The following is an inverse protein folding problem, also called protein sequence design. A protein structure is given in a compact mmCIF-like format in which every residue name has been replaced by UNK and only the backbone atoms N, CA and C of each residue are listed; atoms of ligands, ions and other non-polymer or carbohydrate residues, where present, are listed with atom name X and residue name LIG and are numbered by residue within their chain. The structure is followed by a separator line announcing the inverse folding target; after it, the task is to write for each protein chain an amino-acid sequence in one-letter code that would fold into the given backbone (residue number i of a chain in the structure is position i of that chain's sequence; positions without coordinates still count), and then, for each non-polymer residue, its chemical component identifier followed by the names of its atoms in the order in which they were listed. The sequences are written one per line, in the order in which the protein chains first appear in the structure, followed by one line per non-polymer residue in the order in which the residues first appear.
data_IF_726618783323
#
_entry.id   IF_726618783323
#
_cell.length_a   1.000
_cell.length_b   1.000
_cell.length_c   1.000
_cell.angle_alpha   90.00
_cell.angle_beta   90.00
_cell.angle_gamma   90.00
#
_symmetry.space_group_name_H-M   'P 1'
#
loop_
_entity.id
_entity.type
_entity.pdbx_description
1 polymer ?
#
# COMPACT_ATOMS: atom_id res chain seq x y z
N UNK A 1 22.70 -7.35 1.45
CA UNK A 1 22.44 -5.95 2.36
C UNK A 1 20.74 -6.55 3.54
N UNK A 2 21.19 -6.40 3.89
CA UNK A 2 19.92 -7.24 5.06
C UNK A 2 18.78 -6.29 5.11
N UNK A 3 17.55 -6.75 3.99
CA UNK A 3 16.40 -6.63 3.95
C UNK A 3 15.65 -7.12 4.91
N UNK A 4 15.36 -5.88 5.85
CA UNK A 4 14.55 -5.54 7.14
C UNK A 4 12.99 -5.84 6.71
N UNK A 5 12.52 -6.64 6.47
CA UNK A 5 10.52 -6.75 6.50
C UNK A 5 10.57 -6.24 7.95
N UNK A 6 9.98 -4.71 7.26
CA UNK A 6 9.49 -4.15 8.45
C UNK A 6 8.21 -4.32 8.62
N UNK A 7 7.92 -5.09 10.27
CA UNK A 7 6.21 -5.14 10.34
C UNK A 7 6.07 -3.49 11.08
N UNK A 8 5.06 -3.04 10.05
CA UNK A 8 5.24 -1.59 10.61
C UNK A 8 3.83 -1.58 11.46
N UNK A 9 3.64 -1.43 12.94
CA UNK A 9 2.59 -1.56 13.70
C UNK A 9 1.20 -0.71 13.36
N UNK A 10 1.28 0.30 12.53
CA UNK A 10 0.08 1.32 12.19
C UNK A 10 -0.81 0.91 11.54
N UNK A 11 -0.23 -0.74 10.83
CA UNK A 11 -1.49 -1.26 10.15
C UNK A 11 -2.47 -1.62 10.75
N UNK A 12 -1.99 -1.83 12.02
CA UNK A 12 -2.84 -2.75 13.37
C UNK A 12 -4.33 -1.86 13.30
N UNK A 13 -4.72 -0.92 12.78
CA UNK A 13 -6.31 -0.23 12.63
C UNK A 13 -7.24 -0.64 12.06
N UNK A 14 -6.65 -1.45 10.10
CA UNK A 14 -6.94 -1.84 9.58
C UNK A 14 -7.00 -3.53 10.11
N UNK A 15 -6.26 -3.94 10.97
CA UNK A 15 -6.22 -5.41 11.09
C UNK A 15 -6.80 -5.75 12.22
N UNK A 16 -7.03 -4.91 12.88
CA UNK A 16 -8.42 -5.45 14.17
C UNK A 16 -9.69 -5.51 13.91
N UNK A 17 -10.08 -5.13 12.60
CA UNK A 17 -11.23 -5.64 11.74
C UNK A 17 -11.36 -6.70 11.75
N UNK A 18 -10.29 -7.85 11.64
CA UNK A 18 -10.47 -8.91 11.68
C UNK A 18 -9.88 -9.91 13.15
N UNK A 19 -11.10 -9.54 13.61
CA UNK A 19 -11.20 -10.16 14.94
C UNK A 19 -12.08 -10.99 14.20
N UNK A 20 -11.80 -12.49 14.61
CA UNK A 20 -12.25 -13.69 14.23
C UNK A 20 -12.92 -14.14 15.75
N UNK A 21 -13.83 -14.45 15.82
CA UNK A 21 -14.60 -14.67 17.39
C UNK A 21 -13.97 -16.51 17.06
N UNK A 22 -13.08 -16.67 17.96
CA UNK A 22 -13.30 -18.34 18.43
C UNK A 22 -12.07 -18.69 18.12
N UNK A 23 -11.01 -18.33 18.59
CA UNK A 23 -9.60 -19.46 18.34
C UNK A 23 -8.72 -19.54 20.15
N UNK A 24 -9.26 -20.84 20.01
CA UNK A 24 -9.12 -21.62 21.03
C UNK A 24 -7.25 -21.76 21.49
N UNK A 25 -7.19 -21.89 23.03
CA UNK A 25 -5.89 -21.93 23.48
C UNK A 25 -4.74 -22.82 23.14
N UNK A 26 -3.64 -23.10 22.46
CA UNK A 26 -2.60 -24.21 22.09
C UNK A 26 -1.82 -24.44 23.35
N UNK A 27 -1.81 -25.01 23.37
CA UNK A 27 -0.50 -25.71 24.72
C UNK A 27 0.82 -25.56 24.26
N UNK A 28 1.63 -25.31 24.96
CA UNK A 28 3.02 -24.60 24.44
C UNK A 28 4.30 -25.82 24.91
N UNK A 29 3.56 -27.17 24.74
CA UNK A 29 4.37 -28.30 24.49
C UNK A 29 4.37 -29.03 23.01
N UNK A 30 3.93 -28.00 22.17
CA UNK A 30 4.17 -29.01 20.82
C UNK A 30 5.33 -28.01 20.28
N UNK A 31 5.73 -26.67 20.26
CA UNK A 31 6.55 -25.58 19.77
C UNK A 31 7.80 -26.04 19.49
N UNK A 32 8.29 -26.96 20.76
CA UNK A 32 10.37 -27.15 20.51
C UNK A 32 10.30 -28.38 19.68
N UNK A 33 9.37 -29.00 18.94
CA UNK A 33 9.25 -29.94 18.13
C UNK A 33 9.67 -29.51 16.59
N UNK A 34 9.05 -28.46 16.49
CA UNK A 34 8.51 -27.42 15.24
C UNK A 34 9.49 -26.68 14.87
N UNK A 35 10.63 -26.45 15.83
CA UNK A 35 11.44 -25.11 15.75
C UNK A 35 12.88 -25.89 15.08
N UNK A 36 13.46 -27.68 15.22
CA UNK A 36 14.38 -27.89 15.19
C UNK A 36 14.51 -28.25 13.37
N UNK A 37 13.03 -29.11 12.83
CA UNK A 37 12.27 -29.28 11.74
C UNK A 37 12.57 -27.94 10.57
N UNK A 38 11.98 -26.81 10.97
CA UNK A 38 11.99 -25.18 10.52
C UNK A 38 13.70 -25.02 10.42
N UNK A 39 14.39 -25.37 11.49
CA UNK A 39 16.01 -24.89 11.35
C UNK A 39 16.49 -25.78 10.04
N UNK A 40 16.11 -26.71 9.77
CA UNK A 40 17.08 -27.75 8.67
C UNK A 40 15.85 -27.12 7.48
N UNK A 41 15.40 -26.77 7.58
CA UNK A 41 14.33 -26.52 6.55
C UNK A 41 15.08 -25.03 5.95
N UNK A 42 15.11 -24.31 7.21
CA UNK A 42 15.87 -22.96 6.38
C UNK A 42 17.25 -23.34 6.42
N UNK A 43 18.40 -24.18 6.82
CA UNK A 43 19.53 -24.23 6.69
C UNK A 43 19.51 -24.91 4.94
N UNK A 44 18.50 -25.72 4.71
CA UNK A 44 18.36 -26.06 3.57
C UNK A 44 17.74 -25.01 2.36
N UNK A 45 16.74 -24.06 2.66
CA UNK A 45 16.99 -22.72 2.12
C UNK A 45 17.75 -21.78 1.68
N UNK A 46 18.47 -21.67 2.75
CA UNK A 46 20.19 -20.92 2.46
C UNK A 46 20.81 -21.38 1.31
N UNK A 47 20.64 -22.76 0.89
CA UNK A 47 21.81 -23.41 0.03
C UNK A 47 20.87 -23.14 -1.58
N UNK A 48 19.96 -23.28 -1.50
CA UNK A 48 18.38 -23.29 -2.63
C UNK A 48 18.04 -21.91 -3.04
N UNK A 49 19.04 -21.22 -2.40
CA UNK A 49 18.24 -19.54 -2.78
C UNK A 49 19.11 -19.23 -4.01
N UNK A 50 19.28 -19.89 -5.08
CA UNK A 50 19.89 -18.96 -6.37
C UNK A 50 19.05 -18.31 -7.09
N UNK A 51 19.31 -17.58 -7.75
CA UNK A 51 18.84 -16.62 -8.74
C UNK A 51 17.03 -16.94 -9.43
N UNK A 52 17.20 -18.49 -9.36
CA UNK A 52 15.68 -18.91 -9.67
C UNK A 52 14.67 -19.01 -9.07
N UNK A 53 15.33 -19.29 -7.64
CA UNK A 53 14.35 -19.06 -6.84
C UNK A 53 13.89 -17.35 -6.19
N UNK A 54 14.79 -16.56 -6.42
CA UNK A 54 14.41 -15.27 -6.49
C UNK A 54 13.59 -14.98 -7.52
N UNK A 55 13.67 -15.08 -8.63
CA UNK A 55 12.86 -14.87 -9.65
C UNK A 55 11.89 -15.49 -9.29
N UNK A 56 11.33 -16.54 -9.47
CA UNK A 56 9.98 -17.32 -9.01
C UNK A 56 8.91 -16.89 -8.17
N UNK A 57 10.00 -16.25 -6.86
CA UNK A 57 8.88 -15.79 -5.57
C UNK A 57 8.25 -14.20 -6.20
N UNK A 58 9.55 -13.69 -7.05
CA UNK A 58 9.26 -12.10 -7.55
C UNK A 58 7.81 -12.18 -8.53
N UNK A 59 7.38 -13.31 -9.32
CA UNK A 59 6.91 -13.72 -10.65
C UNK A 59 5.57 -13.95 -9.52
N UNK A 60 5.44 -14.76 -8.77
CA UNK A 60 4.39 -14.86 -8.15
C UNK A 60 3.58 -14.19 -7.44
N UNK A 61 4.54 -13.11 -6.75
CA UNK A 61 4.01 -12.00 -5.89
C UNK A 61 3.43 -10.85 -6.77
N UNK A 62 4.38 -10.84 -7.96
CA UNK A 62 3.48 -9.54 -9.09
C UNK A 62 2.24 -10.87 -9.98
N UNK A 63 2.15 -11.72 -10.03
CA UNK A 63 1.20 -12.36 -10.40
C UNK A 63 0.20 -12.19 -9.45
N UNK A 64 0.07 -12.36 -7.82
CA UNK A 64 -0.61 -12.05 -7.13
C UNK A 64 -1.39 -10.33 -6.59
N UNK A 65 -0.07 -9.81 -7.68
CA UNK A 65 -0.55 -8.18 -7.30
C UNK A 65 -1.56 -7.55 -8.66
N UNK A 66 -1.16 -8.89 -9.69
CA UNK A 66 -2.52 -8.66 -11.11
C UNK A 66 -4.07 -9.04 -10.29
N UNK A 67 -3.66 -10.25 -9.81
CA UNK A 67 -4.78 -10.95 -9.54
C UNK A 67 -5.74 -10.12 -8.62
N UNK A 68 -5.03 -9.08 -7.49
CA UNK A 68 -5.56 -8.22 -6.28
C UNK A 68 -5.80 -6.85 -6.83
N UNK A 69 -5.91 -6.22 -8.61
CA UNK A 69 -5.99 -5.72 -9.10
C UNK A 69 -7.65 -5.75 -9.90
N UNK A 70 -7.42 -6.95 -10.27
CA UNK A 70 -8.51 -7.73 -11.11
C UNK A 70 -9.68 -7.61 -10.22
N UNK A 71 -9.63 -8.15 -9.18
CA UNK A 71 -10.20 -8.21 -8.17
C UNK A 71 -11.10 -7.20 -7.05
N UNK A 72 -9.92 -6.16 -7.55
CA UNK A 72 -10.63 -4.65 -7.09
C UNK A 72 -11.54 -4.31 -8.19
N UNK A 73 -11.02 -4.30 -9.50
CA UNK A 73 -11.67 -3.62 -10.69
C UNK A 73 -13.40 -5.12 -10.50
N UNK A 74 -13.43 -6.22 -10.82
CA UNK A 74 -14.46 -6.61 -10.66
C UNK A 74 -15.66 -6.59 -9.38
N UNK A 75 -14.78 -6.49 -8.06
CA UNK A 75 -15.74 -6.04 -7.16
C UNK A 75 -16.53 -4.37 -6.99
N UNK A 76 -15.58 -3.34 -7.97
CA UNK A 76 -16.19 -1.67 -7.91
C UNK A 76 -17.36 -1.91 -9.28
N UNK A 77 -17.34 -3.43 -9.98
CA UNK A 77 -18.17 -3.41 -10.94
C UNK A 77 -19.47 -3.55 -10.96
N UNK A 78 -19.48 -5.31 -10.02
CA UNK A 78 -20.15 -6.19 -9.64
C UNK A 78 -20.93 -5.77 -8.28
N UNK A 79 -20.42 -5.11 -7.34
CA UNK A 79 -21.36 -4.74 -6.48
C UNK A 79 -21.83 -2.98 -6.37
N UNK A 80 -22.72 -3.25 -6.00
CA UNK A 80 -23.39 -1.75 -5.46
C UNK A 80 -22.81 -1.57 -4.23
N UNK A 81 -22.74 0.20 -4.49
CA UNK A 81 -22.19 0.98 -3.81
C UNK A 81 -22.89 0.74 -2.35
N UNK A 82 -21.78 1.38 -1.22
CA UNK A 82 -22.24 0.85 -0.17
C UNK A 82 -20.97 0.14 1.17
N UNK A 83 -21.19 0.02 2.59
CA UNK A 83 -20.07 -0.14 3.34
C UNK A 83 -19.44 -1.53 3.01
N UNK A 84 -20.69 -2.49 2.49
CA UNK A 84 -19.63 -4.03 2.41
C UNK A 84 -19.00 -3.94 1.53
N UNK A 85 -19.37 -3.48 0.41
CA UNK A 85 -18.37 -2.58 -0.95
C UNK A 85 -16.44 -2.14 -0.19
N UNK A 86 -17.12 -1.35 0.46
CA UNK A 86 -16.07 -0.49 0.79
C UNK A 86 -14.81 -1.28 1.75
N UNK A 87 -15.56 -2.16 2.60
CA UNK A 87 -14.50 -2.83 3.46
C UNK A 87 -14.06 -3.99 2.96
N UNK A 88 -14.93 -4.77 1.50
CA UNK A 88 -13.75 -5.75 0.61
C UNK A 88 -12.91 -4.59 -0.27
N UNK A 89 -12.95 -3.78 -0.65
CA UNK A 89 -12.22 -3.29 -1.15
C UNK A 89 -10.80 -2.37 0.09
N UNK A 90 -11.67 -2.50 1.00
CA UNK A 90 -10.19 -2.49 1.97
C UNK A 90 -9.63 -3.41 2.36
N UNK A 91 -10.12 -4.79 2.25
CA UNK A 91 -9.56 -5.72 2.52
C UNK A 91 -8.75 -5.99 1.33
N UNK A 92 -9.01 -5.75 -0.19
CA UNK A 92 -8.03 -5.67 -1.39
C UNK A 92 -6.80 -5.12 -1.27
N UNK A 93 -7.59 -3.95 -0.82
CA UNK A 93 -6.15 -2.62 -0.68
C UNK A 93 -4.83 -3.09 0.51
N UNK A 94 -4.82 -3.77 1.56
CA UNK A 94 -4.63 -4.18 2.73
C UNK A 94 -3.30 -5.73 1.95
N UNK A 95 -4.19 -6.18 1.38
CA UNK A 95 -3.18 -7.56 0.36
C UNK A 95 -2.39 -7.19 -0.55
N UNK A 96 -2.89 -6.28 -1.11
CA UNK A 96 -2.13 -4.98 -2.42
C UNK A 96 -1.07 -4.68 -1.47
N UNK A 97 -0.54 -3.84 -0.24
CA UNK A 97 0.14 -3.33 0.53
C UNK A 97 1.30 -4.27 0.43
N UNK A 98 0.79 -5.42 1.38
CA UNK A 98 1.32 -6.99 1.52
C UNK A 98 2.28 -7.33 0.31
N UNK A 99 1.70 -7.87 -0.98
CA UNK A 99 2.37 -8.02 -1.92
C UNK A 99 3.01 -6.97 -3.16
N UNK A 100 2.79 -6.08 -3.19
CA UNK A 100 3.73 -5.26 -3.63
C UNK A 100 5.00 -4.76 -3.03
N UNK A 101 5.27 -5.12 -1.91
CA UNK A 101 6.55 -5.23 -1.11
C UNK A 101 7.38 -6.17 -1.49
N UNK A 102 6.64 -7.29 -1.85
CA UNK A 102 7.17 -8.28 -2.06
C UNK A 102 7.88 -8.12 -4.38
N UNK A 103 7.39 -7.90 -4.52
CA UNK A 103 7.81 -7.37 -5.54
C UNK A 103 9.15 -6.51 -5.91
N UNK A 104 10.06 -6.73 -6.25
CA UNK A 104 11.55 -6.50 -6.65
C UNK A 104 11.73 -5.38 -7.44
N UNK A 105 11.46 -6.12 -8.93
CA UNK A 105 10.70 -4.95 -9.75
C UNK A 105 9.86 -4.30 -10.27
N UNK A 106 9.34 -3.38 -9.48
CA UNK A 106 8.10 -2.98 -9.08
C UNK A 106 7.77 -1.89 -9.88
N UNK A 107 7.69 -1.39 -11.07
CA UNK A 107 7.53 -0.29 -11.48
C UNK A 107 6.42 0.66 -11.80
N UNK A 108 6.37 1.38 -10.48
CA UNK A 108 5.14 2.22 -9.73
C UNK A 108 4.82 3.29 -10.66
N UNK A 109 5.67 4.28 -11.41
CA UNK A 109 5.69 4.94 -12.18
C UNK A 109 4.96 4.46 -13.33
N UNK A 110 5.10 3.74 -14.14
CA UNK A 110 3.93 3.29 -14.84
C UNK A 110 2.75 2.96 -14.42
N UNK A 111 2.96 2.34 -13.37
CA UNK A 111 1.61 1.59 -12.71
C UNK A 111 0.73 3.03 -12.12
N UNK A 112 1.23 4.21 -11.75
CA UNK A 112 0.44 5.43 -11.65
C UNK A 112 -0.35 5.88 -12.65
N UNK A 113 0.50 5.70 -13.72
CA UNK A 113 0.01 6.36 -15.28
C UNK A 113 -0.70 5.15 -16.13
N UNK A 114 -1.21 3.72 -15.23
CA UNK A 114 -2.14 3.21 -15.88
C UNK A 114 -3.41 3.72 -16.27
N UNK A 115 -4.53 2.98 -17.06
CA UNK A 115 -5.56 3.29 -17.01
C UNK A 115 -6.29 2.38 -16.69
N UNK A 116 -5.81 1.37 -16.06
CA UNK A 116 -6.40 0.45 -15.28
C UNK A 116 -6.48 0.20 -13.88
N UNK A 117 -7.82 1.06 -12.84
CA UNK A 117 -8.21 1.43 -11.71
C UNK A 117 -7.29 0.50 -10.89
N UNK A 118 -7.18 -0.64 -11.02
CA UNK A 118 -6.57 -1.53 -9.96
C UNK A 118 -5.18 -1.56 -10.11
N UNK A 119 -4.46 -1.40 -11.04
CA UNK A 119 -3.00 -1.11 -11.03
C UNK A 119 -3.04 0.38 -10.66
N UNK A 120 -3.51 1.44 -10.77
CA UNK A 120 -3.29 2.47 -9.91
C UNK A 120 -2.99 2.59 -8.39
N UNK A 121 -4.61 1.44 -7.83
CA UNK A 121 -4.80 1.62 -6.75
C UNK A 121 -3.46 0.44 -6.32
N UNK A 122 -2.63 -0.48 -6.83
CA UNK A 122 -1.43 -1.24 -6.35
C UNK A 122 0.01 -0.37 -6.53
N UNK A 123 -0.21 0.76 -6.99
CA UNK A 123 0.69 1.74 -7.08
C UNK A 123 0.61 2.62 -5.88
N UNK A 124 -0.70 3.14 -5.41
CA UNK A 124 -0.88 3.68 -4.43
C UNK A 124 -0.86 2.80 -3.16
N UNK A 125 -0.58 1.52 -3.00
CA UNK A 125 -0.56 0.51 -2.02
C UNK A 125 1.24 0.53 -1.64
N UNK A 126 1.81 0.47 -3.01
CA UNK A 126 3.54 0.35 -2.96
C UNK A 126 3.53 1.57 -2.42
N UNK A 127 3.22 2.67 -2.60
CA UNK A 127 3.85 4.14 -1.88
C UNK A 127 3.70 4.23 -0.92
N UNK A 128 2.57 3.94 -0.40
CA UNK A 128 1.80 3.72 0.53
C UNK A 128 2.72 3.29 1.95
N UNK A 129 3.55 1.95 1.45
CA UNK A 129 3.61 1.11 2.44
C UNK A 129 5.56 1.48 2.14
N UNK A 130 5.88 2.25 1.16
CA UNK A 130 7.26 1.75 0.46
C UNK A 130 7.58 3.38 0.14
N UNK A 131 7.22 4.38 0.68
CA UNK A 131 7.48 5.84 -0.39
C UNK A 131 8.70 5.91 -0.71
N UNK A 132 8.70 6.76 -2.04
CA UNK A 132 9.51 6.68 -2.79
C UNK A 132 9.78 8.20 -3.29
N UNK A 133 10.67 8.96 -2.47
CA UNK A 133 10.52 10.44 -2.67
C UNK A 133 10.68 10.65 -3.81
N UNK A 134 11.63 10.39 -5.03
CA UNK A 134 11.41 10.71 -6.62
C UNK A 134 10.30 10.61 -7.23
N UNK A 135 9.55 9.72 -6.52
CA UNK A 135 7.66 9.68 -7.34
C UNK A 135 6.98 10.61 -6.97
N UNK A 136 7.36 11.31 -5.32
CA UNK A 136 6.09 12.54 -5.04
C UNK A 136 5.75 13.26 -5.92
N UNK A 137 6.01 13.72 -6.87
CA UNK A 137 5.63 14.76 -8.34
C UNK A 137 4.44 14.13 -8.78
N UNK A 138 5.01 12.53 -9.81
CA UNK A 138 4.08 11.91 -9.93
C UNK A 138 2.93 11.51 -9.31
N UNK A 139 2.96 10.88 -7.92
CA UNK A 139 2.35 10.40 -7.18
C UNK A 139 0.86 11.62 -6.98
N UNK A 140 1.36 12.64 -6.71
CA UNK A 140 0.11 13.86 -6.34
C UNK A 140 -0.36 14.57 -7.62
N UNK A 141 0.74 14.03 -9.40
CA UNK A 141 -0.36 14.15 -10.25
C UNK A 141 -1.49 13.18 -10.82
N UNK A 142 -1.29 12.00 -10.26
CA UNK A 142 -2.29 10.99 -10.05
C UNK A 142 -3.46 11.35 -9.78
N UNK A 143 -2.71 11.21 -8.50
CA UNK A 143 -3.74 11.69 -7.29
C UNK A 143 -5.23 12.62 -7.77
N UNK A 144 -4.39 13.72 -7.91
CA UNK A 144 -4.90 14.86 -8.76
C UNK A 144 -5.99 14.47 -9.73
N UNK A 145 -6.09 13.62 -10.72
CA UNK A 145 -6.67 13.26 -11.97
C UNK A 145 -7.41 12.17 -11.46
N UNK A 146 -7.30 11.33 -10.33
CA UNK A 146 -7.82 10.14 -9.80
C UNK A 146 -9.55 10.25 -10.02
N UNK A 147 -10.25 9.91 -11.14
CA UNK A 147 -11.67 10.02 -10.98
C UNK A 147 -12.70 9.46 -9.66
N UNK A 148 -11.75 8.21 -9.26
CA UNK A 148 -12.55 7.19 -8.38
C UNK A 148 -12.20 7.76 -6.61
N UNK A 149 -13.21 7.95 -6.26
CA UNK A 149 -13.05 8.27 -4.59
C UNK A 149 -12.55 7.64 -3.70
N UNK A 150 -12.44 6.09 -4.03
CA UNK A 150 -11.69 5.20 -3.04
C UNK A 150 -10.64 4.83 -3.49
N UNK A 151 -9.61 5.31 -4.57
CA UNK A 151 -8.43 5.36 -5.08
C UNK A 151 -7.61 6.44 -4.74
N UNK A 152 -8.69 7.96 -5.06
CA UNK A 152 -8.10 9.28 -4.83
C UNK A 152 -7.61 9.25 -2.93
N UNK A 153 -8.56 8.50 -1.89
CA UNK A 153 -8.28 8.79 -1.03
C UNK A 153 -7.40 7.79 -0.33
N UNK A 154 -6.92 6.76 -0.81
CA UNK A 154 -5.73 5.78 -0.44
C UNK A 154 -4.47 6.25 -1.23
N UNK A 155 -4.82 7.08 -2.40
CA UNK A 155 -3.60 7.90 -3.01
C UNK A 155 -3.15 9.38 -2.40
N UNK A 156 -4.17 9.56 -1.83
CA UNK A 156 -4.17 10.84 -0.86
C UNK A 156 -3.17 10.60 0.41
N UNK A 157 -3.46 9.60 1.11
CA UNK A 157 -2.67 8.59 2.12
C UNK A 157 -0.98 8.55 2.03
N UNK A 158 -1.29 7.41 0.47
CA UNK A 158 0.04 7.82 0.48
C UNK A 158 1.16 9.22 -0.27
N UNK A 159 0.14 10.14 -0.49
CA UNK A 159 0.79 11.07 -0.31
C UNK A 159 1.50 11.90 0.89
N UNK A 160 0.37 11.83 1.96
CA UNK A 160 0.74 12.50 3.33
C UNK A 160 2.17 11.06 3.56
N UNK A 161 2.07 9.90 3.56
CA UNK A 161 3.05 9.01 3.87
C UNK A 161 4.33 9.52 2.88
N UNK A 162 4.59 10.17 1.53
CA UNK A 162 5.68 10.99 0.59
C UNK A 162 6.00 11.84 1.59
N UNK A 163 5.64 12.73 2.12
CA UNK A 163 6.02 14.18 2.00
C UNK A 163 6.41 14.22 4.08
N UNK A 164 5.67 12.71 4.78
CA UNK A 164 6.07 12.49 5.58
C UNK A 164 7.69 12.32 5.76
N UNK A 165 7.94 11.08 4.66
CA UNK A 165 9.26 10.32 4.58
C UNK A 165 10.59 11.42 3.45
N UNK A 166 9.93 12.45 3.16
CA UNK A 166 10.77 13.35 2.07
C UNK A 166 11.33 14.56 3.14
N UNK A 167 10.40 14.90 4.26
CA UNK A 167 10.65 15.93 4.85
C UNK A 167 10.39 17.28 3.99
N UNK A 168 10.38 18.32 5.03
CA UNK A 168 9.86 19.79 4.62
C UNK A 168 11.16 20.11 3.54
N UNK A 169 12.20 20.00 3.78
CA UNK A 169 12.98 20.11 2.62
C UNK A 169 13.00 19.85 1.24
N UNK A 170 12.50 18.31 1.43
CA UNK A 170 12.52 17.09 0.23
C UNK A 170 11.72 17.02 -0.53
N UNK A 171 10.66 18.25 0.08
CA UNK A 171 9.06 17.76 -0.91
C UNK A 171 9.46 19.34 -1.88
N UNK A 172 9.23 18.55 -3.41
CA UNK A 172 9.33 19.23 -4.50
C UNK A 172 8.03 20.63 -4.43
N UNK A 173 8.91 21.62 -5.24
CA UNK A 173 7.49 22.78 -4.96
C UNK A 173 6.86 22.77 -5.77
N UNK A 174 6.23 22.05 -6.62
CA UNK A 174 5.60 22.06 -7.41
C UNK A 174 4.41 20.96 -6.70
N UNK A 175 4.38 20.18 -5.58
CA UNK A 175 3.62 19.72 -5.28
C UNK A 175 2.93 20.31 -3.89
N UNK A 176 3.02 21.39 -3.13
CA UNK A 176 2.15 22.35 -2.48
C UNK A 176 1.28 22.63 -3.22
N UNK A 177 1.59 23.54 -5.02
CA UNK A 177 0.78 24.22 -5.65
C UNK A 177 -0.30 23.40 -6.22
N UNK A 178 0.30 21.84 -6.41
CA UNK A 178 -0.81 21.13 -7.02
C UNK A 178 -1.52 20.57 -5.98
N UNK A 179 -1.55 20.41 -4.64
CA UNK A 179 -2.18 20.40 -3.52
C UNK A 179 -3.40 21.25 -3.48
N UNK A 180 -2.99 22.48 -3.61
CA UNK A 180 -3.72 23.71 -3.16
C UNK A 180 -4.62 23.27 -4.43
N UNK A 181 -4.42 23.42 -5.47
CA UNK A 181 -5.36 23.20 -6.56
C UNK A 181 -6.29 21.84 -6.43
N UNK A 182 -6.17 20.90 -5.93
CA UNK A 182 -6.67 19.78 -5.10
C UNK A 182 -7.53 20.30 -4.53
N UNK A 183 -7.05 21.04 -3.87
CA UNK A 183 -8.06 21.15 -2.08
C UNK A 183 -9.15 22.09 -3.20
N UNK A 184 -9.01 22.91 -3.75
CA UNK A 184 -10.38 24.03 -4.39
C UNK A 184 -11.06 22.99 -5.06
N UNK A 185 -10.92 22.24 -6.05
CA UNK A 185 -12.00 20.71 -6.27
C UNK A 185 -12.58 20.11 -5.83
N UNK A 186 -12.01 19.68 -4.23
CA UNK A 186 -12.42 18.63 -3.64
C UNK A 186 -13.39 19.30 -2.75
N UNK A 187 -14.93 18.51 -1.92
CA UNK A 187 -15.66 19.34 -0.79
C UNK A 187 -14.71 19.66 0.32
N UNK A 188 -15.05 20.61 0.88
CA UNK A 188 -14.41 20.86 2.51
C UNK A 188 -14.60 20.43 3.45
N UNK A 189 -15.69 19.35 3.64
CA UNK A 189 -16.06 18.13 4.65
C UNK A 189 -16.23 16.57 4.23
N UNK A 190 -15.69 16.35 2.57
CA UNK A 190 -15.01 15.12 3.03
C UNK A 190 -13.93 14.56 3.53
N UNK A 191 -13.65 13.63 3.13
CA UNK A 191 -12.37 12.63 4.18
C UNK A 191 -11.52 13.16 3.08
N UNK A 192 -11.69 13.43 1.84
CA UNK A 192 -10.54 13.51 1.21
C UNK A 192 -10.12 15.09 1.30
N UNK A 193 -11.40 15.90 1.76
CA UNK A 193 -10.99 17.60 1.84
C UNK A 193 -9.64 17.65 3.12
N UNK A 194 -10.17 16.97 4.16
CA UNK A 194 -9.56 16.86 5.45
C UNK A 194 -7.96 16.31 5.43
N UNK A 195 -7.78 15.43 4.87
CA UNK A 195 -6.43 14.28 4.12
C UNK A 195 -5.52 15.89 3.54
N UNK A 196 -6.36 16.53 2.69
CA UNK A 196 -5.43 17.26 1.71
C UNK A 196 -5.07 18.28 2.91
N UNK A 197 -5.84 19.35 3.40
CA UNK A 197 -6.13 19.82 4.51
C UNK A 197 -4.75 19.72 5.38
N UNK A 198 -4.54 18.47 5.96
CA UNK A 198 -3.76 18.28 6.78
C UNK A 198 -2.25 17.61 6.26
N UNK A 199 -2.16 17.10 4.76
CA UNK A 199 -0.83 17.46 4.32
C UNK A 199 -0.55 18.60 3.62
N UNK A 200 -0.95 19.78 3.53
CA UNK A 200 -1.05 21.21 3.49
C UNK A 200 -0.70 21.72 4.82
N UNK A 201 -1.02 21.18 6.01
CA UNK A 201 -0.56 22.26 7.25
C UNK A 201 0.60 21.59 7.55
N UNK A 202 1.13 20.22 7.24
CA UNK A 202 2.50 19.46 7.55
C UNK A 202 3.13 20.22 7.20
N UNK A 203 3.30 20.80 5.53
CA UNK A 203 4.07 21.49 4.70
C UNK A 203 4.02 22.89 5.40
N UNK A 204 3.15 23.68 5.58
CA UNK A 204 3.13 24.74 6.26
C UNK A 204 3.79 24.92 7.06
N UNK A 205 3.85 23.80 8.33
CA UNK A 205 4.26 24.57 9.42
C UNK A 205 6.00 24.17 10.18
N UNK A 206 6.47 23.62 9.03
CA UNK A 206 7.39 23.00 9.12
C UNK A 206 9.26 24.39 8.56
N UNK A 207 8.17 25.45 8.86
CA UNK A 207 9.58 26.65 8.72
C UNK A 207 9.77 27.25 9.89
#
# INVERSE_FOLDING_TARGET
MLLAVAVVPWLGDLFRSIEVPGVARIEFRDVERRVEAAQRTADAALVGDGPEGVAADDTAAWETVEELATEYVAVRLEQRSGAARTRRMDQIFARMVRATQRVDDFDTGELLRSRDAGRRLAAYARLYALPEPGLLSELVEAVAGEPLPFNQYWGLRAVGKGVEDAGADGVPPGVVGRLQELRSRVLLRSDRGELVDGILADLGGGR
#
